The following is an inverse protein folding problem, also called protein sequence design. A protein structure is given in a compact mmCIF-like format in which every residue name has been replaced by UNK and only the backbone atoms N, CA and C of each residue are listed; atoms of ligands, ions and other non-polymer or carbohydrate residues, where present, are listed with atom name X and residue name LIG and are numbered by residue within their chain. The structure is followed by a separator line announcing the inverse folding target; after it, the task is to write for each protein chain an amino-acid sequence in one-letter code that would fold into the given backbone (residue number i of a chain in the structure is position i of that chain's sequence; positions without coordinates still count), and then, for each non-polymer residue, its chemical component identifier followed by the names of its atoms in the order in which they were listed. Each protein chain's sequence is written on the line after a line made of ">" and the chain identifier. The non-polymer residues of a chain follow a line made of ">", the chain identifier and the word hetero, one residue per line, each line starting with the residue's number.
data_IF_895723526958
#
_entry.id   IF_895723526958
#
_cell.length_a   1.000
_cell.length_b   1.000
_cell.length_c   1.000
_cell.angle_alpha   90.00
_cell.angle_beta   90.00
_cell.angle_gamma   90.00
#
_symmetry.space_group_name_H-M   'P 1'
#
loop_
_entity.id
_entity.type
_entity.pdbx_description
1 polymer ?
#
# COMPACT_ATOMS: atom_id res chain seq x y z
N UNK A 1 13.68 -7.76 9.16
CA UNK A 1 15.16 -7.76 8.32
C UNK A 1 15.39 -6.43 7.65
N UNK A 2 15.44 -5.42 8.26
CA UNK A 2 15.89 -4.03 8.07
C UNK A 2 17.13 -4.33 6.61
N UNK A 3 16.28 -3.90 5.42
CA UNK A 3 17.43 -3.44 4.73
C UNK A 3 18.35 -2.10 4.92
N UNK A 4 18.58 -2.00 6.20
CA UNK A 4 19.44 -0.43 6.37
C UNK A 4 21.13 -0.59 5.48
N UNK A 5 21.02 -0.15 4.11
CA UNK A 5 22.28 0.02 3.72
C UNK A 5 22.58 1.62 4.55
N UNK A 6 23.82 1.84 5.43
CA UNK A 6 24.43 2.63 6.50
C UNK A 6 25.38 3.85 5.66
N UNK A 7 25.38 3.91 3.97
CA UNK A 7 25.50 4.89 3.32
C UNK A 7 24.48 6.13 3.02
N UNK A 8 23.01 5.76 2.93
CA UNK A 8 22.15 6.47 2.48
C UNK A 8 21.38 7.18 3.77
N UNK A 9 22.00 8.78 3.74
CA UNK A 9 21.15 9.58 4.92
C UNK A 9 19.82 9.55 4.89
N UNK A 10 19.26 9.01 6.30
CA UNK A 10 18.20 9.35 6.95
C UNK A 10 16.94 8.41 6.07
N UNK A 11 17.28 7.00 5.45
CA UNK A 11 16.36 6.13 4.91
C UNK A 11 16.36 4.80 5.83
N UNK A 12 14.51 4.81 5.69
CA UNK A 12 13.78 3.94 6.69
C UNK A 12 13.35 3.19 6.14
N UNK A 13 13.26 1.83 5.86
CA UNK A 13 12.31 1.37 5.18
C UNK A 13 11.85 -0.40 5.80
N UNK A 14 11.03 -0.13 6.27
CA UNK A 14 10.17 -1.35 6.47
C UNK A 14 8.85 -2.15 5.99
N UNK A 15 9.34 -3.49 5.87
CA UNK A 15 8.61 -4.46 4.74
C UNK A 15 7.91 -5.52 5.33
N UNK A 16 7.09 -5.74 5.91
CA UNK A 16 6.21 -7.40 5.96
C UNK A 16 5.40 -7.92 5.57
N UNK A 17 5.31 -9.06 5.32
CA UNK A 17 4.24 -9.90 4.46
C UNK A 17 3.61 -10.90 4.86
N UNK A 18 2.64 -10.71 5.07
CA UNK A 18 2.05 -12.11 5.91
C UNK A 18 0.67 -12.69 5.45
N UNK A 19 0.43 -14.27 5.53
CA UNK A 19 -0.37 -14.71 5.20
C UNK A 19 -1.21 -14.94 6.57
N UNK A 20 -2.65 -14.55 6.07
CA UNK A 20 -3.67 -14.94 7.42
C UNK A 20 -4.60 -16.52 6.74
N UNK A 21 -4.76 -17.52 7.65
CA UNK A 21 -5.33 -18.64 7.25
C UNK A 21 -6.58 -18.60 8.11
N UNK A 22 -7.71 -19.45 7.68
CA UNK A 22 -8.72 -19.91 8.84
C UNK A 22 -8.05 -20.72 9.99
N UNK A 23 -8.63 -20.63 11.06
CA UNK A 23 -7.93 -21.98 11.96
C UNK A 23 -7.98 -23.34 11.84
N UNK A 24 -9.22 -24.06 10.73
CA UNK A 24 -9.22 -24.77 10.74
C UNK A 24 -8.81 -25.64 9.81
N UNK A 25 -7.57 -24.30 9.19
CA UNK A 25 -6.74 -24.96 7.72
C UNK A 25 -5.55 -25.31 8.44
N UNK A 26 -4.63 -26.40 7.41
CA UNK A 26 -3.19 -26.48 7.94
C UNK A 26 -2.50 -25.55 6.43
N UNK A 27 -1.24 -24.99 6.19
CA UNK A 27 -0.28 -24.71 5.19
C UNK A 27 -0.01 -25.79 4.94
N UNK A 28 0.40 -26.46 3.54
CA UNK A 28 1.68 -27.50 3.47
C UNK A 28 2.27 -27.29 3.29
N UNK A 29 3.58 -27.69 4.18
CA UNK A 29 4.94 -27.25 4.41
C UNK A 29 6.02 -27.01 3.53
N UNK A 30 5.92 -27.31 2.18
CA UNK A 30 6.56 -27.03 1.05
C UNK A 30 6.15 -25.63 0.52
N UNK A 31 4.78 -25.10 0.92
CA UNK A 31 3.83 -23.89 0.62
C UNK A 31 4.31 -22.94 1.54
N UNK A 32 4.98 -23.31 2.69
CA UNK A 32 5.03 -22.75 4.19
C UNK A 32 6.96 -22.05 4.07
N UNK A 33 7.78 -23.29 3.60
CA UNK A 33 8.96 -22.21 3.23
C UNK A 33 9.43 -22.00 2.15
N UNK A 34 8.73 -22.48 0.94
CA UNK A 34 8.87 -21.73 -0.13
C UNK A 34 8.82 -20.26 -0.01
N UNK A 35 7.15 -20.00 0.43
CA UNK A 35 6.81 -18.98 0.20
C UNK A 35 7.47 -17.64 1.53
N UNK A 36 8.18 -18.30 2.50
CA UNK A 36 8.83 -17.79 3.26
C UNK A 36 10.45 -17.56 2.85
N UNK A 37 10.64 -18.38 2.02
CA UNK A 37 12.33 -18.27 1.77
C UNK A 37 12.26 -17.41 0.13
N UNK A 38 11.13 -16.89 -0.72
CA UNK A 38 11.63 -16.28 -1.17
C UNK A 38 10.59 -14.81 -1.61
N UNK A 39 9.43 -15.52 -0.84
CA UNK A 39 8.82 -13.74 -0.47
C UNK A 39 8.69 -13.11 1.02
N UNK A 40 9.43 -14.07 1.91
CA UNK A 40 9.34 -13.60 3.41
C UNK A 40 7.82 -13.53 3.92
N UNK A 41 6.80 -14.25 3.45
CA UNK A 41 6.07 -14.20 3.65
C UNK A 41 5.72 -14.81 5.17
N UNK A 42 5.61 -14.30 6.09
CA UNK A 42 4.59 -15.18 7.80
C UNK A 42 3.28 -15.36 7.48
N UNK A 43 3.40 -16.49 8.02
CA UNK A 43 2.00 -17.28 8.14
C UNK A 43 1.17 -17.08 9.31
N UNK A 44 0.35 -16.77 9.73
CA UNK A 44 -0.70 -17.23 10.72
C UNK A 44 -2.16 -17.76 10.64
N UNK A 45 -2.80 -18.52 11.51
CA UNK A 45 -3.98 -18.27 11.69
C UNK A 45 -5.10 -17.45 12.42
N UNK A 46 -5.86 -17.56 11.72
CA UNK A 46 -7.02 -16.31 12.63
C UNK A 46 -8.12 -17.08 12.58
N UNK A 47 -9.06 -16.65 13.39
CA UNK A 47 -10.34 -17.14 13.62
C UNK A 47 -11.44 -16.29 13.03
N UNK A 48 -11.80 -16.04 11.73
CA UNK A 48 -12.30 -14.99 11.13
C UNK A 48 -13.88 -14.68 11.62
N UNK A 49 -14.20 -15.64 12.61
CA UNK A 49 -15.72 -16.11 13.08
C UNK A 49 -15.73 -15.04 14.11
N UNK A 50 -14.76 -14.63 14.61
CA UNK A 50 -14.47 -13.61 15.97
C UNK A 50 -13.63 -12.71 14.67
N UNK A 51 -14.65 -11.47 14.54
CA UNK A 51 -14.22 -10.54 13.26
C UNK A 51 -13.11 -9.60 14.09
N UNK A 52 -14.01 -9.05 15.49
CA UNK A 52 -13.08 -8.07 15.86
C UNK A 52 -11.37 -8.36 16.47
N UNK A 53 -11.60 -9.85 16.99
CA UNK A 53 -10.24 -10.28 17.53
C UNK A 53 -9.57 -10.79 15.98
N UNK A 54 -9.94 -11.06 14.87
CA UNK A 54 -9.36 -11.01 13.67
C UNK A 54 -8.53 -9.49 13.01
N UNK A 55 -9.53 -8.25 13.19
CA UNK A 55 -8.96 -7.10 12.88
C UNK A 55 -7.93 -6.60 13.78
N UNK A 56 -8.13 -6.80 14.95
CA UNK A 56 -7.27 -6.49 15.97
C UNK A 56 -5.92 -7.15 15.72
N UNK A 57 -5.81 -8.80 15.38
CA UNK A 57 -4.23 -8.99 15.06
C UNK A 57 -3.93 -8.95 13.70
N UNK A 58 -4.45 -8.22 12.95
CA UNK A 58 -4.13 -8.27 11.70
C UNK A 58 -3.67 -6.80 11.97
N UNK A 59 -4.47 -5.87 11.95
CA UNK A 59 -4.02 -4.04 12.48
C UNK A 59 -2.80 -3.93 13.51
N UNK A 60 -2.63 -4.78 14.51
CA UNK A 60 -1.90 -4.96 15.55
C UNK A 60 -0.30 -5.38 15.08
N UNK A 61 0.11 -6.43 14.47
CA UNK A 61 0.72 -7.10 13.34
C UNK A 61 1.20 -5.77 12.58
N UNK A 62 0.73 -5.56 11.82
CA UNK A 62 1.17 -4.33 10.56
C UNK A 62 1.80 -3.15 11.50
N UNK A 63 1.06 -3.01 13.13
CA UNK A 63 1.37 -1.37 13.65
C UNK A 63 2.94 -2.20 14.17
N UNK A 64 3.00 -3.19 14.69
CA UNK A 64 4.36 -3.86 15.22
C UNK A 64 5.43 -3.91 13.93
N UNK A 65 5.14 -4.16 13.02
CA UNK A 65 5.94 -4.61 11.84
C UNK A 65 6.81 -3.36 11.26
N UNK A 66 5.65 -2.01 11.14
CA UNK A 66 6.23 -0.51 10.77
C UNK A 66 6.57 0.14 11.87
N UNK A 67 6.79 0.00 13.31
CA UNK A 67 6.72 0.49 14.62
C UNK A 67 5.88 1.45 14.75
N UNK A 68 4.68 1.16 14.98
CA UNK A 68 2.94 2.08 14.88
C UNK A 68 2.70 2.90 13.49
N UNK A 69 3.70 3.25 12.60
CA UNK A 69 3.62 3.73 11.61
C UNK A 69 2.33 3.75 10.81
N UNK A 70 2.36 2.43 10.27
CA UNK A 70 0.52 1.97 9.50
C UNK A 70 -0.29 1.09 10.84
N UNK A 71 -1.18 1.74 11.55
CA UNK A 71 -1.86 1.58 13.08
C UNK A 71 -2.95 0.82 12.32
N UNK A 72 -3.54 1.03 11.49
CA UNK A 72 -4.38 0.83 10.90
C UNK A 72 -4.90 -0.25 9.30
N UNK A 73 -4.78 -1.48 8.65
CA UNK A 73 -4.98 -1.72 7.43
C UNK A 73 -5.98 -1.88 7.24
N UNK A 74 -7.07 -2.33 7.87
CA UNK A 74 -8.43 -2.52 7.37
C UNK A 74 -9.38 -2.34 8.25
N UNK A 75 -11.02 -1.64 8.33
CA UNK A 75 -11.96 -2.17 9.42
C UNK A 75 -13.19 -2.93 9.14
N UNK A 76 -12.90 -3.64 8.02
CA UNK A 76 -13.87 -5.17 7.74
C UNK A 76 -12.58 -6.22 6.92
N UNK A 77 -13.39 -7.17 6.87
CA UNK A 77 -12.97 -8.74 6.14
C UNK A 77 -14.28 -8.95 5.78
N UNK A 78 -14.31 -9.01 4.44
CA UNK A 78 -15.72 -9.35 3.80
C UNK A 78 -15.65 -11.05 3.60
N UNK A 79 -14.66 -11.52 2.85
CA UNK A 79 -14.15 -12.42 2.69
C UNK A 79 -13.94 -13.52 3.95
N UNK A 80 -14.24 -14.03 4.68
CA UNK A 80 -13.81 -14.97 5.73
C UNK A 80 -13.44 -16.50 5.64
N UNK A 81 -13.97 -17.00 4.42
CA UNK A 81 -13.83 -18.20 3.98
C UNK A 81 -12.62 -18.32 3.86
N UNK A 82 -11.62 -17.78 2.74
CA UNK A 82 -10.75 -17.55 2.09
C UNK A 82 -9.10 -17.67 3.15
N UNK A 83 -8.56 -17.15 2.32
CA UNK A 83 -6.79 -16.69 2.60
C UNK A 83 -6.89 -15.57 2.58
N UNK A 84 -5.91 -14.67 3.64
CA UNK A 84 -6.20 -12.90 3.37
C UNK A 84 -4.19 -13.05 3.32
N UNK A 85 -4.03 -12.21 2.16
CA UNK A 85 -2.52 -11.27 1.79
C UNK A 85 -2.81 -10.41 3.16
N UNK A 86 -1.70 -10.32 4.00
CA UNK A 86 -1.67 -8.52 4.23
C UNK A 86 -0.19 -8.26 4.00
N UNK A 87 -0.10 -7.05 3.74
CA UNK A 87 1.15 -6.35 3.09
C UNK A 87 1.49 -4.90 3.87
N UNK A 88 2.80 -4.81 4.75
CA UNK A 88 2.25 -3.42 5.86
C UNK A 88 3.80 -3.01 4.97
N UNK A 89 3.48 -1.98 4.68
CA UNK A 89 4.74 -1.09 4.05
C UNK A 89 5.20 0.39 4.92
N UNK A 90 6.46 0.81 5.13
CA UNK A 90 6.41 2.09 5.88
C UNK A 90 8.33 2.53 5.27
N UNK A 91 8.01 3.52 4.86
CA UNK A 91 9.17 4.24 4.25
C UNK A 91 8.91 5.69 4.27
N UNK A 92 10.49 6.12 4.42
CA UNK A 92 10.69 7.80 4.81
C UNK A 92 11.75 8.14 3.84
N UNK A 93 11.95 8.24 3.13
CA UNK A 93 13.18 8.90 2.30
C UNK A 93 12.37 10.50 1.31
N UNK A 94 13.21 10.90 0.60
CA UNK A 94 13.28 12.38 -0.08
C UNK A 94 12.49 12.28 -1.02
N UNK A 95 11.20 12.06 -1.22
CA UNK A 95 10.54 12.37 -2.59
C UNK A 95 9.78 13.56 -3.24
N UNK A 96 9.13 13.96 -4.15
CA UNK A 96 8.95 14.89 -4.88
C UNK A 96 7.46 15.01 -3.94
N UNK A 97 7.00 15.93 -3.47
CA UNK A 97 6.05 16.31 -2.99
C UNK A 97 5.59 17.71 -2.70
N UNK A 98 4.25 17.90 -2.63
CA UNK A 98 3.08 18.75 -3.19
C UNK A 98 2.18 18.66 -1.99
N UNK A 99 1.65 20.08 -1.31
CA UNK A 99 0.43 19.82 -0.12
C UNK A 99 -0.28 21.04 -1.40
N UNK A 100 -1.59 20.85 -1.50
CA UNK A 100 -2.51 21.42 -2.14
C UNK A 100 -3.38 21.68 -1.03
N UNK A 101 -3.27 23.22 -0.07
CA UNK A 101 -3.85 23.56 1.23
C UNK A 101 -5.46 23.86 0.76
N UNK A 102 -5.67 24.58 -0.71
CA UNK A 102 -6.69 25.07 -1.24
C UNK A 102 -7.70 23.99 -1.81
N UNK A 103 -6.96 22.58 -2.52
CA UNK A 103 -7.69 21.28 -2.78
C UNK A 103 -7.90 20.61 -1.64
N UNK A 104 -7.04 21.01 -0.67
CA UNK A 104 -7.10 19.56 0.58
C UNK A 104 -6.31 18.47 -0.03
N UNK A 105 -5.52 18.13 -0.65
CA UNK A 105 -4.99 16.97 -1.10
C UNK A 105 -3.43 16.87 -1.01
N UNK A 106 -2.34 16.26 -0.89
CA UNK A 106 -1.21 15.55 -0.46
C UNK A 106 -1.25 15.03 -2.37
N UNK A 107 0.01 15.34 -2.68
CA UNK A 107 0.67 14.69 -4.36
C UNK A 107 1.87 14.57 -3.57
N UNK A 108 2.72 13.03 -4.06
CA UNK A 108 3.58 12.50 -3.72
C UNK A 108 4.13 11.36 -5.32
N UNK A 109 5.42 12.11 -5.37
CA UNK A 109 5.93 11.06 -6.33
C UNK A 109 6.97 10.30 -5.85
N UNK A 110 6.86 9.20 -6.19
CA UNK A 110 7.73 7.56 -5.92
C UNK A 110 8.70 6.88 -7.45
N UNK A 111 9.92 7.31 -7.18
CA UNK A 111 10.48 6.89 -8.50
C UNK A 111 10.36 5.01 -8.02
N UNK A 112 10.02 4.32 -9.34
CA UNK A 112 10.30 2.94 -9.51
C UNK A 112 11.76 2.67 -9.47
N UNK A 113 11.99 1.20 -9.59
CA UNK A 113 13.23 0.73 -9.99
C UNK A 113 14.07 1.17 -11.11
N UNK A 114 15.46 1.29 -10.72
CA UNK A 114 16.06 2.23 -12.17
C UNK A 114 15.61 3.50 -12.51
N UNK A 115 14.68 4.28 -12.01
CA UNK A 115 14.07 5.79 -12.39
C UNK A 115 13.60 5.85 -13.36
N UNK A 116 13.37 4.93 -14.30
CA UNK A 116 12.95 5.32 -15.50
C UNK A 116 11.44 5.63 -15.72
N UNK A 117 10.82 4.93 -14.64
CA UNK A 117 9.06 5.28 -14.18
C UNK A 117 9.05 6.13 -12.45
N UNK A 118 8.01 6.74 -12.40
CA UNK A 118 7.63 7.04 -11.48
C UNK A 118 6.42 6.65 -10.63
N UNK A 119 5.81 6.26 -9.89
CA UNK A 119 4.20 6.36 -9.24
C UNK A 119 3.91 7.72 -8.78
N UNK A 120 2.98 8.30 -9.17
CA UNK A 120 2.38 9.28 -8.25
C UNK A 120 0.82 9.07 -7.36
N UNK A 121 1.08 9.56 -6.18
CA UNK A 121 -0.05 9.30 -5.42
C UNK A 121 -0.84 10.65 -5.09
N UNK A 122 -2.18 10.59 -4.95
CA UNK A 122 -2.31 12.00 -4.92
C UNK A 122 -3.78 11.37 -4.02
N UNK A 123 -3.68 12.10 -2.62
CA UNK A 123 -4.37 11.47 -1.36
C UNK A 123 -4.85 12.66 -0.46
N UNK A 124 -6.33 13.13 -0.72
CA UNK A 124 -7.19 13.79 0.03
C UNK A 124 -7.11 13.71 1.61
N UNK A 125 -6.72 15.08 1.87
CA UNK A 125 -6.20 15.32 3.89
C UNK A 125 -7.02 14.59 4.33
N UNK A 126 -8.41 14.44 3.94
CA UNK A 126 -9.45 13.71 5.10
C UNK A 126 -10.03 12.57 3.95
N UNK A 127 -10.42 11.75 4.73
CA UNK A 127 -11.38 10.31 3.99
C UNK A 127 -12.49 10.81 3.27
N UNK A 128 -12.84 10.72 2.58
CA UNK A 128 -13.74 11.27 1.26
C UNK A 128 -14.38 10.14 0.07
N UNK A 129 -14.73 9.94 -0.16
CA UNK A 129 -15.22 9.65 -1.95
C UNK A 129 -14.31 9.80 -2.60
N UNK A 130 -13.79 9.59 -3.50
CA UNK A 130 -12.69 9.76 -5.15
C UNK A 130 -13.49 10.65 -5.90
N UNK A 131 -14.04 11.16 -5.94
CA UNK A 131 -15.60 11.68 -7.41
C UNK A 131 -14.88 13.17 -7.14
N UNK A 132 -14.29 13.36 -6.72
CA UNK A 132 -13.91 15.14 -6.37
C UNK A 132 -12.63 15.25 -6.93
N UNK A 133 -11.75 14.35 -5.85
CA UNK A 133 -10.36 14.39 -6.80
C UNK A 133 -10.33 13.94 -7.63
N UNK A 134 -11.38 12.88 -8.79
CA UNK A 134 -10.87 12.22 -10.37
C UNK A 134 -11.16 13.71 -10.68
N UNK A 135 -12.43 14.61 -10.52
CA UNK A 135 -12.97 15.69 -11.05
C UNK A 135 -11.73 16.60 -11.58
N UNK A 136 -10.92 16.27 -10.46
CA UNK A 136 -9.68 17.44 -10.51
C UNK A 136 -8.84 16.93 -11.29
N UNK A 137 -8.67 15.61 -11.67
CA UNK A 137 -7.64 15.04 -11.92
C UNK A 137 -7.40 15.07 -13.56
N UNK A 138 -6.99 16.15 -14.22
CA UNK A 138 -6.70 16.04 -15.83
C UNK A 138 -4.73 16.48 -15.90
N UNK A 139 -5.27 16.36 -17.46
CA UNK A 139 -3.59 16.68 -17.76
C UNK A 139 -2.90 17.92 -17.24
N UNK A 140 -3.74 19.19 -17.64
CA UNK A 140 -3.54 19.80 -16.92
C UNK A 140 -2.87 20.49 -15.62
N UNK A 141 -4.06 19.85 -14.41
CA UNK A 141 -3.87 20.08 -13.41
C UNK A 141 -2.66 18.84 -12.96
N UNK A 142 -2.73 17.82 -13.43
CA UNK A 142 -0.95 16.94 -13.38
C UNK A 142 0.30 17.22 -13.41
N UNK A 143 -0.14 18.36 -14.52
CA UNK A 143 1.51 19.12 -15.05
C UNK A 143 1.55 20.16 -14.26
N UNK A 144 0.59 20.76 -13.40
CA UNK A 144 0.88 21.58 -12.23
C UNK A 144 1.33 21.30 -10.99
N UNK A 145 0.08 20.28 -10.44
CA UNK A 145 1.11 19.71 -9.28
C UNK A 145 2.45 18.84 -9.54
N UNK A 146 2.94 18.45 -11.00
CA UNK A 146 4.43 18.00 -11.27
C UNK A 146 4.98 19.11 -10.65
N UNK A 147 5.00 20.40 -11.78
CA UNK A 147 5.74 21.31 -11.12
C UNK A 147 5.82 22.00 -9.99
N UNK A 148 5.14 22.04 -9.35
CA UNK A 148 5.39 22.87 -7.76
C UNK A 148 5.61 21.91 -6.53
N UNK A 149 5.80 20.19 -6.97
CA UNK A 149 6.73 19.40 -6.21
C UNK A 149 8.03 19.99 -5.93
N UNK A 150 7.85 19.60 -4.50
CA UNK A 150 9.41 19.90 -3.79
C UNK A 150 9.76 18.42 -3.35
N UNK A 151 11.19 18.21 -3.44
CA UNK A 151 11.96 17.45 -2.69
C UNK A 151 11.55 17.73 -1.20
N UNK A 152 11.27 16.95 -0.64
CA UNK A 152 10.92 17.17 1.35
C UNK A 152 10.79 15.11 1.79
N UNK A 153 10.97 15.55 2.80
CA UNK A 153 11.51 14.07 3.22
C UNK A 153 10.09 13.43 4.20
N UNK A 154 9.14 12.67 3.33
CA UNK A 154 7.72 12.26 3.34
C UNK A 154 8.08 10.08 4.10
N UNK A 155 7.14 10.52 4.78
CA UNK A 155 6.68 9.27 5.52
C UNK A 155 5.44 8.40 5.17
N UNK A 156 5.96 7.57 4.14
CA UNK A 156 4.60 7.01 3.71
C UNK A 156 4.32 5.71 4.53
N UNK A 157 3.17 5.58 4.76
CA UNK A 157 2.22 3.93 5.44
C UNK A 157 1.48 3.87 4.12
N UNK A 158 1.90 2.62 3.62
CA UNK A 158 0.49 2.02 2.33
C UNK A 158 0.80 0.18 3.01
N UNK A 159 -0.42 -0.21 2.47
CA UNK A 159 -0.52 -1.39 2.29
C UNK A 159 -0.16 -1.64 0.98
N UNK A 160 0.70 -2.97 1.00
CA UNK A 160 1.15 -3.27 -0.26
C UNK A 160 -0.14 -3.67 -1.43
N UNK A 161 -0.60 -2.72 -2.02
CA UNK A 161 -1.65 -2.99 -3.31
C UNK A 161 -0.64 -4.00 -4.39
N UNK A 162 -1.30 -4.91 -4.58
CA UNK A 162 -1.37 -5.77 -6.13
C UNK A 162 -2.43 -5.45 -6.71
N UNK A 163 -2.31 -4.16 -7.92
CA UNK A 163 -3.46 -3.77 -8.77
C UNK A 163 -3.28 -5.20 -9.81
N UNK A 164 -4.26 -6.24 -9.38
CA UNK A 164 -4.92 -6.38 -10.89
C UNK A 164 -6.05 -5.94 -11.79
N UNK A 165 -5.56 -4.87 -11.82
CA UNK A 165 -6.72 -4.30 -13.23
C UNK A 165 -7.20 -4.77 -14.08
N UNK A 166 -8.17 -5.94 -14.51
CA UNK A 166 -8.52 -5.85 -15.67
C UNK A 166 -9.61 -4.81 -16.00
N UNK A 167 -9.23 -4.26 -16.80
CA UNK A 167 -10.17 -3.64 -17.96
C UNK A 167 -10.44 -4.65 -19.08
N UNK A 168 -11.86 -5.11 -19.46
CA UNK A 168 -12.50 -5.36 -20.90
C UNK A 168 -12.77 -4.00 -21.32
N UNK A 169 -11.89 -3.88 -22.40
CA UNK A 169 -11.90 -2.44 -23.35
C UNK A 169 -12.85 -3.03 -24.04
N UNK A 170 -14.19 -2.56 -24.08
CA UNK A 170 -15.19 -2.67 -25.52
C UNK A 170 -14.56 -1.72 -26.15
N UNK A 171 -13.92 -1.88 -26.94
CA UNK A 171 -13.56 -1.06 -28.20
C UNK A 171 -14.89 -1.46 -28.92
N UNK A 172 -16.15 -0.01 -28.52
CA UNK A 172 -16.74 0.39 -29.33
C UNK A 172 -16.28 0.98 -30.94
N UNK A 173 -15.99 0.41 -31.89
CA UNK A 173 -15.89 0.99 -33.28
C UNK A 173 -16.86 1.77 -33.32
N UNK A 174 -16.18 3.19 -33.67
CA UNK A 174 -16.91 4.27 -34.24
C UNK A 174 -16.38 4.48 -35.16
N UNK A 175 -16.92 4.02 -36.18
CA UNK A 175 -17.52 4.23 -37.67
C UNK A 175 -16.23 3.73 -38.80
N UNK A 176 -16.44 3.01 -39.97
CA UNK A 176 -18.07 3.84 -41.13
C UNK A 176 -19.01 3.52 -40.84
#
# INVERSE_FOLDING_TARGET
>A
NEVSNSTARNVTWKIGNRLYGPASINFADDFVKNSKKHYNYEHSKINFRDKRSALKSINEWAAQTTDGKLPEVTKDVEKTDGALIVNAMFFKRLYNYYDDEAEKLQVVEMPLAHKLSSMIFIMPNHVEPLERVEKLLNREQLKTWASKMKKRSVAISLPKVVLEVSHDLQVKEVLD
#
